data_IF_755358317963
#
_entry.id   IF_755358317963
#
_cell.length_a   1.000
_cell.length_b   1.000
_cell.length_c   1.000
_cell.angle_alpha   90.00
_cell.angle_beta   90.00
_cell.angle_gamma   90.00
#
_symmetry.space_group_name_H-M   'P 1'
#
loop_
_entity.id
_entity.type
_entity.pdbx_description
1 polymer ?
#
# COMPACT_ATOMS: atom_id res chain seq x y z
N UNK A 1 42.94 -11.99 -38.68
CA UNK A 1 42.11 -13.33 -38.13
C UNK A 1 42.39 -13.19 -36.64
N UNK A 2 41.14 -12.98 -35.80
CA UNK A 2 41.11 -13.99 -34.87
C UNK A 2 40.11 -13.50 -33.74
N UNK A 3 38.88 -13.96 -34.11
CA UNK A 3 37.43 -12.87 -33.00
C UNK A 3 37.66 -14.09 -31.84
N UNK A 4 38.33 -12.68 -30.71
CA UNK A 4 37.67 -13.29 -29.18
C UNK A 4 36.21 -13.23 -28.82
N UNK A 5 35.72 -14.35 -29.05
CA UNK A 5 34.41 -15.17 -28.56
C UNK A 5 34.73 -15.24 -27.30
N UNK A 6 33.69 -13.71 -26.11
CA UNK A 6 33.91 -14.05 -24.81
C UNK A 6 32.66 -15.35 -24.90
N UNK A 7 33.04 -16.06 -24.67
CA UNK A 7 32.20 -17.70 -24.03
C UNK A 7 31.20 -16.75 -23.07
N UNK A 8 30.06 -16.38 -22.97
CA UNK A 8 28.91 -16.64 -22.26
C UNK A 8 29.10 -18.03 -21.28
N UNK A 9 29.17 -17.91 -20.16
CA UNK A 9 28.97 -18.61 -19.49
C UNK A 9 27.44 -19.45 -19.59
N UNK A 10 27.25 -20.63 -19.72
CA UNK A 10 26.69 -21.62 -19.74
C UNK A 10 25.41 -21.66 -18.75
N UNK A 11 24.64 -20.93 -19.03
CA UNK A 11 23.06 -21.35 -17.78
C UNK A 11 22.31 -22.29 -17.76
N UNK A 12 23.47 -22.85 -17.32
CA UNK A 12 22.76 -24.62 -16.35
C UNK A 12 22.78 -24.25 -14.82
N UNK A 13 21.89 -24.07 -14.33
CA UNK A 13 21.99 -23.86 -12.47
C UNK A 13 20.55 -22.93 -11.96
N UNK A 14 19.56 -23.09 -12.74
CA UNK A 14 18.62 -22.87 -12.17
C UNK A 14 17.82 -23.76 -10.64
N UNK A 15 18.81 -23.04 -9.81
CA UNK A 15 18.24 -23.81 -8.32
C UNK A 15 16.89 -22.31 -7.64
N UNK A 16 16.97 -22.49 -7.31
CA UNK A 16 15.72 -21.31 -6.07
C UNK A 16 17.11 -20.54 -5.84
N UNK A 17 17.43 -19.40 -6.30
CA UNK A 17 18.39 -18.34 -5.64
C UNK A 17 17.73 -18.40 -4.13
N UNK A 18 18.86 -17.60 -3.48
CA UNK A 18 18.26 -17.24 -1.83
C UNK A 18 17.16 -16.93 -1.82
N UNK A 19 16.04 -17.14 -1.34
CA UNK A 19 15.10 -16.21 -0.96
C UNK A 19 15.25 -14.70 -0.12
N UNK A 20 15.33 -13.54 -1.23
CA UNK A 20 15.10 -11.99 -0.71
C UNK A 20 13.74 -11.67 0.01
N UNK A 21 14.06 -11.21 1.42
CA UNK A 21 12.40 -11.00 2.25
C UNK A 21 11.62 -11.16 1.94
N UNK A 22 11.04 -11.63 2.65
CA UNK A 22 9.40 -11.76 1.84
C UNK A 22 8.75 -10.74 1.98
N UNK A 23 7.82 -10.38 1.13
CA UNK A 23 7.26 -8.52 0.94
C UNK A 23 5.54 -9.07 1.13
N UNK A 24 5.00 -8.15 1.63
CA UNK A 24 3.85 -8.29 1.40
C UNK A 24 3.15 -7.09 1.31
N UNK A 25 2.21 -6.83 0.59
CA UNK A 25 1.74 -5.54 -0.27
C UNK A 25 0.42 -5.38 0.74
N UNK A 26 0.23 -4.09 1.09
CA UNK A 26 -1.03 -4.11 1.90
C UNK A 26 -1.70 -3.04 1.02
N UNK A 27 -2.85 -3.13 1.45
CA UNK A 27 -4.55 -1.93 1.10
C UNK A 27 -5.06 -1.58 2.18
N UNK A 28 -5.32 -0.36 2.47
CA UNK A 28 -5.96 0.07 3.89
C UNK A 28 -7.75 -0.42 3.44
N UNK A 29 -7.88 -1.06 4.42
CA UNK A 29 -9.84 -1.43 4.50
C UNK A 29 -10.25 -0.30 5.12
N UNK A 30 -11.31 0.72 4.48
CA UNK A 30 -11.84 1.49 4.55
C UNK A 30 -12.40 1.48 6.15
N UNK A 31 -13.49 0.49 6.45
CA UNK A 31 -14.03 -0.21 6.98
C UNK A 31 -13.85 -0.58 8.29
N UNK A 32 -12.35 -1.47 8.41
CA UNK A 32 -11.54 -1.42 9.52
C UNK A 32 -11.15 -0.05 9.86
N UNK A 33 -10.73 0.56 9.10
CA UNK A 33 -10.39 2.52 9.33
C UNK A 33 -11.75 3.13 9.99
N UNK A 34 -12.81 3.14 9.57
CA UNK A 34 -13.63 3.65 9.89
C UNK A 34 -14.54 3.33 11.16
N UNK A 35 -13.92 2.02 11.68
CA UNK A 35 -14.82 1.40 12.79
C UNK A 35 -13.36 1.25 13.89
N UNK A 36 -12.17 1.62 13.36
CA UNK A 36 -10.62 1.98 14.27
C UNK A 36 -11.20 3.52 14.82
N UNK A 37 -11.79 4.33 14.27
CA UNK A 37 -12.05 6.08 14.34
C UNK A 37 -13.22 6.01 14.90
N UNK A 38 -14.21 4.98 15.14
CA UNK A 38 -15.33 4.95 15.78
C UNK A 38 -15.00 4.36 17.22
N UNK A 39 -14.35 3.56 17.17
CA UNK A 39 -13.96 2.97 18.91
C UNK A 39 -12.70 3.44 19.37
N UNK A 40 -12.22 4.74 18.50
CA UNK A 40 -11.24 5.17 19.37
C UNK A 40 -11.58 6.50 19.81
N UNK A 41 -12.46 6.90 19.10
CA UNK A 41 -13.07 8.39 18.93
C UNK A 41 -14.69 8.23 19.94
N UNK A 42 -15.22 7.45 19.88
CA UNK A 42 -16.81 7.64 19.84
C UNK A 42 -17.36 7.30 21.18
N UNK A 43 -16.52 7.24 22.36
CA UNK A 43 -16.92 6.24 23.53
C UNK A 43 -16.04 7.91 24.44
N UNK A 44 -15.28 8.33 23.86
CA UNK A 44 -14.74 9.91 24.65
C UNK A 44 -15.87 11.22 24.43
N UNK A 45 -15.79 10.98 23.08
CA UNK A 45 -17.06 11.87 22.62
C UNK A 45 -18.56 12.00 23.11
N UNK A 46 -18.57 10.68 23.65
CA UNK A 46 -20.16 10.20 24.28
C UNK A 46 -19.96 10.91 25.95
N UNK A 47 -19.00 10.36 26.48
CA UNK A 47 -18.67 10.86 27.91
C UNK A 47 -18.25 12.42 28.15
N UNK A 48 -17.93 13.07 26.98
CA UNK A 48 -17.39 14.83 27.52
C UNK A 48 -19.08 15.45 27.13
N UNK A 49 -19.60 14.67 25.99
CA UNK A 49 -20.87 15.14 25.83
C UNK A 49 -22.14 14.77 27.08
N UNK A 50 -22.10 13.80 27.41
CA UNK A 50 -22.81 13.43 28.62
C UNK A 50 -22.63 14.65 29.75
N UNK A 51 -21.28 14.35 29.94
CA UNK A 51 -20.82 15.69 31.03
C UNK A 51 -21.49 16.74 31.00
N UNK A 52 -20.83 17.59 29.67
CA UNK A 52 -21.75 19.00 29.49
C UNK A 52 -23.01 19.02 29.61
N UNK A 53 -23.87 17.90 29.17
CA UNK A 53 -25.27 17.77 29.51
C UNK A 53 -25.49 17.71 30.75
N UNK A 54 -25.35 17.24 31.72
CA UNK A 54 -24.96 17.28 33.34
C UNK A 54 -25.01 18.21 33.77
N UNK A 55 -23.83 18.62 33.45
CA UNK A 55 -23.22 20.02 34.26
C UNK A 55 -24.54 21.29 33.56
N UNK A 56 -24.76 21.46 32.48
CA UNK A 56 -25.49 22.69 31.99
C UNK A 56 -27.37 22.85 32.46
N UNK A 57 -27.23 21.21 32.87
CA UNK A 57 -29.29 20.67 33.13
C UNK A 57 -29.46 20.56 34.50
N UNK A 58 -28.38 20.96 35.54
CA UNK A 58 -28.40 20.92 36.81
C UNK A 58 -29.28 19.46 37.12
N UNK A 59 -30.27 18.98 37.80
CA UNK A 59 -30.96 17.98 38.45
C UNK A 59 -31.30 16.94 37.32
N UNK A 60 -31.50 17.89 35.66
CA UNK A 60 -31.49 17.16 34.75
C UNK A 60 -30.99 17.02 33.86
N UNK A 61 -31.80 16.64 32.94
CA UNK A 61 -30.50 16.96 31.10
C UNK A 61 -30.49 17.40 30.37
N UNK A 62 -29.63 17.83 29.95
CA UNK A 62 -29.36 19.21 28.90
C UNK A 62 -29.30 18.67 27.64
N UNK A 63 -30.60 18.45 26.76
CA UNK A 63 -30.38 17.88 25.40
C UNK A 63 -29.76 18.74 24.34
N UNK A 64 -29.98 19.76 24.32
CA UNK A 64 -29.41 21.15 23.61
C UNK A 64 -27.74 20.89 24.00
N UNK A 65 -27.49 20.60 25.26
CA UNK A 65 -26.21 20.87 25.53
C UNK A 65 -25.38 19.57 25.23
N UNK A 66 -26.15 18.46 25.06
CA UNK A 66 -25.75 17.72 24.68
C UNK A 66 -25.43 17.16 23.11
N UNK A 67 -26.45 18.05 22.67
CA UNK A 67 -26.08 17.99 20.98
C UNK A 67 -25.31 18.82 20.16
N UNK A 68 -24.71 20.47 21.30
CA UNK A 68 -23.75 20.98 21.11
C UNK A 68 -22.20 20.38 21.65
N UNK A 69 -22.48 19.89 22.60
CA UNK A 69 -21.39 18.92 23.30
C UNK A 69 -21.18 17.65 22.37
N UNK A 70 -22.00 16.58 21.63
CA UNK A 70 -21.52 15.46 20.39
C UNK A 70 -20.73 16.25 19.29
N UNK A 71 -21.49 17.57 18.69
CA UNK A 71 -20.54 18.42 17.68
C UNK A 71 -19.11 18.64 17.91
N UNK A 72 -19.40 19.70 19.02
CA UNK A 72 -18.03 19.81 19.54
C UNK A 72 -16.73 19.12 19.54
N UNK A 73 -17.23 18.36 20.79
CA UNK A 73 -16.46 17.01 20.77
C UNK A 73 -16.11 15.97 19.82
N UNK A 74 -16.82 16.11 18.83
CA UNK A 74 -16.83 14.89 18.11
C UNK A 74 -15.67 16.01 17.13
N UNK A 75 -15.84 17.33 16.77
CA UNK A 75 -15.34 17.40 15.83
C UNK A 75 -13.82 17.62 16.81
N UNK A 76 -13.44 17.68 17.77
CA UNK A 76 -12.19 17.78 18.48
C UNK A 76 -11.25 16.90 18.42
N UNK A 77 -11.79 15.61 19.15
CA UNK A 77 -11.80 14.54 19.08
C UNK A 77 -11.62 13.22 17.79
N UNK A 78 -12.69 13.88 17.18
CA UNK A 78 -12.85 13.83 15.51
C UNK A 78 -11.29 14.02 14.74
N UNK A 79 -11.33 15.12 14.85
CA UNK A 79 -9.71 15.64 13.98
C UNK A 79 -8.54 15.12 14.66
N UNK A 80 -8.38 14.91 15.69
CA UNK A 80 -7.36 14.21 16.75
C UNK A 80 -7.04 12.73 16.76
N UNK A 81 -7.93 12.38 16.59
CA UNK A 81 -8.41 10.80 16.33
C UNK A 81 -8.25 10.22 14.88
N UNK A 82 -8.37 10.82 14.30
CA UNK A 82 -8.08 10.82 12.39
C UNK A 82 -6.60 10.75 12.49
N UNK A 83 -6.31 12.23 13.05
CA UNK A 83 -4.73 12.38 12.61
C UNK A 83 -3.52 11.24 13.53
N UNK A 84 -3.88 10.42 14.52
CA UNK A 84 -3.68 9.53 15.60
C UNK A 84 -3.68 8.30 14.29
N UNK A 85 -4.93 8.24 14.06
CA UNK A 85 -4.63 7.16 13.37
C UNK A 85 -4.47 7.07 11.94
N UNK A 86 -3.76 8.04 11.47
CA UNK A 86 -3.29 8.36 9.66
C UNK A 86 -1.87 8.00 10.10
N UNK A 87 -1.58 8.72 11.31
CA UNK A 87 -0.33 8.37 11.37
C UNK A 87 0.30 6.58 12.46
N UNK A 88 -1.24 6.00 12.60
CA UNK A 88 -0.51 4.77 13.38
C UNK A 88 -0.51 4.34 11.53
N UNK A 89 -1.25 3.96 11.07
CA UNK A 89 -1.33 3.39 9.66
C UNK A 89 -0.42 3.25 8.79
N UNK A 90 0.27 4.60 8.48
CA UNK A 90 1.72 5.16 7.63
C UNK A 90 2.73 5.05 8.42
N UNK A 91 3.09 4.52 9.69
CA UNK A 91 3.87 3.92 10.60
C UNK A 91 4.32 2.20 9.55
N UNK A 92 6.21 2.41 9.48
CA UNK A 92 6.47 1.39 8.73
C UNK A 92 6.20 0.12 9.61
N UNK A 93 5.84 -0.43 8.57
CA UNK A 93 5.72 -2.27 8.91
C UNK A 93 3.78 -2.51 9.38
N UNK A 94 3.25 -1.30 9.47
CA UNK A 94 2.10 -1.13 10.34
C UNK A 94 0.87 -2.16 9.34
N UNK A 95 0.50 -2.73 10.07
CA UNK A 95 -0.59 -3.69 9.40
C UNK A 95 -1.87 -3.58 9.88
N UNK A 96 -1.88 -2.64 10.41
CA UNK A 96 -3.17 -1.57 11.51
C UNK A 96 -4.01 -1.23 10.41
N UNK A 97 -5.49 -1.39 10.27
CA UNK A 97 -6.22 -1.02 9.16
C UNK A 97 -6.03 -1.28 7.75
N UNK A 98 -4.87 -2.47 7.28
CA UNK A 98 -5.03 -2.71 6.02
C UNK A 98 -5.03 -4.71 6.04
N UNK A 99 -5.53 -4.66 4.77
CA UNK A 99 -5.30 -5.94 4.85
C UNK A 99 -4.37 -6.52 3.70
N UNK A 100 -3.50 -7.59 3.58
CA UNK A 100 -2.78 -8.33 2.63
C UNK A 100 -3.44 -8.20 1.29
N UNK A 101 -3.09 -7.78 0.24
CA UNK A 101 -3.15 -7.45 -0.90
C UNK A 101 -2.80 -8.84 -2.14
N UNK A 102 -1.35 -8.64 -1.89
CA UNK A 102 -0.66 -9.53 -2.00
C UNK A 102 0.89 -9.95 -1.49
N UNK A 103 1.14 -11.24 -1.72
CA UNK A 103 2.55 -11.57 -0.87
C UNK A 103 3.58 -11.73 -1.95
N UNK A 104 4.69 -11.09 -2.29
CA UNK A 104 5.88 -11.37 -3.16
C UNK A 104 7.25 -11.87 -2.58
N UNK A 105 7.44 -12.84 -3.03
CA UNK A 105 8.73 -13.27 -2.50
C UNK A 105 9.88 -13.92 -3.68
N UNK A 106 10.68 -12.29 -3.49
CA UNK A 106 11.55 -12.21 -4.63
C UNK A 106 12.34 -13.29 -4.27
N UNK A 107 13.69 -13.74 -5.54
CA UNK A 107 14.80 -14.49 -5.26
C UNK A 107 15.35 -14.28 -5.76
N UNK A 108 16.98 -13.81 -6.22
CA UNK A 108 17.87 -13.63 -6.94
C UNK A 108 17.44 -13.26 -8.24
N UNK A 109 16.86 -14.50 -9.23
CA UNK A 109 16.60 -14.35 -10.38
C UNK A 109 15.03 -14.65 -11.24
N UNK A 110 14.23 -14.26 -10.06
CA UNK A 110 12.87 -14.66 -10.07
C UNK A 110 11.43 -14.39 -8.89
N UNK A 111 10.66 -13.67 -9.47
CA UNK A 111 9.94 -13.45 -8.65
C UNK A 111 8.37 -14.82 -8.64
N UNK A 112 7.73 -14.78 -7.03
CA UNK A 112 6.99 -15.75 -7.20
C UNK A 112 5.71 -14.22 -6.52
N UNK A 113 4.37 -14.25 -7.26
CA UNK A 113 3.86 -13.93 -6.48
C UNK A 113 2.72 -14.90 -5.87
N UNK A 114 2.16 -14.51 -4.53
CA UNK A 114 0.96 -15.12 -3.62
C UNK A 114 -0.71 -14.06 -3.64
N UNK A 115 -1.77 -14.61 -3.35
CA UNK A 115 -2.69 -13.87 -3.35
C UNK A 115 -2.86 -13.86 -1.62
N UNK A 116 -3.63 -12.91 -0.69
CA UNK A 116 -3.63 -13.18 0.02
C UNK A 116 -4.29 -13.98 1.40
N UNK A 117 -4.12 -15.43 0.36
CA UNK A 117 -4.62 -16.55 1.04
C UNK A 117 -3.54 -17.68 0.77
N UNK A 118 -2.47 -17.08 0.66
CA UNK A 118 -1.28 -17.65 -0.38
C UNK A 118 -1.47 -18.83 -1.73
N UNK A 119 -2.60 -18.73 -2.31
CA UNK A 119 -2.71 -19.45 -3.52
C UNK A 119 -1.68 -18.53 -4.66
N UNK A 120 -0.88 -18.90 -5.36
CA UNK A 120 -0.03 -19.23 -6.16
C UNK A 120 -0.41 -18.03 -7.52
N UNK A 121 -0.68 -16.93 -7.55
CA UNK A 121 -0.85 -15.87 -8.97
C UNK A 121 -0.31 -15.89 -9.81
N UNK A 122 1.13 -16.24 -9.67
CA UNK A 122 2.11 -16.24 -11.12
C UNK A 122 3.73 -16.46 -10.44
N UNK A 123 4.56 -16.66 -11.04
CA UNK A 123 6.32 -16.71 -11.41
C UNK A 123 6.70 -16.42 -12.72
N UNK A 124 7.81 -15.22 -12.15
CA UNK A 124 8.31 -14.82 -13.95
C UNK A 124 9.17 -16.12 -14.52
N UNK A 125 9.65 -16.87 -13.59
CA UNK A 125 10.46 -17.99 -14.43
C UNK A 125 9.68 -19.07 -14.99
N UNK A 126 7.96 -19.10 -14.76
CA UNK A 126 7.13 -19.72 -15.51
C UNK A 126 6.71 -18.90 -16.90
N UNK A 127 7.00 -17.97 -16.85
CA UNK A 127 6.47 -16.94 -17.81
C UNK A 127 4.72 -16.60 -16.96
N UNK A 128 4.42 -16.66 -16.04
CA UNK A 128 3.06 -16.49 -15.59
C UNK A 128 2.96 -15.09 -14.85
N UNK A 129 4.28 -14.42 -13.98
CA UNK A 129 4.12 -12.99 -13.89
C UNK A 129 4.94 -12.57 -14.62
N UNK A 130 4.53 -11.21 -14.92
CA UNK A 130 5.72 -10.12 -15.92
C UNK A 130 5.88 -9.31 -15.11
N UNK A 131 6.75 -8.53 -14.96
CA UNK A 131 7.31 -7.25 -14.41
C UNK A 131 7.52 -6.29 -15.60
N UNK A 132 6.61 -5.16 -15.53
CA UNK A 132 7.11 -4.24 -16.83
C UNK A 132 6.88 -2.58 -15.90
N UNK A 133 8.35 -1.93 -16.83
CA UNK A 133 8.41 -0.82 -16.63
C UNK A 133 7.24 -0.20 -17.31
N UNK A 134 6.13 0.71 -16.51
CA UNK A 134 5.37 1.73 -17.12
C UNK A 134 5.63 3.05 -16.91
N UNK A 135 4.98 3.68 -17.84
CA UNK A 135 4.91 5.41 -17.19
C UNK A 135 3.47 5.86 -16.93
N UNK A 136 3.60 6.22 -15.71
CA UNK A 136 1.76 6.74 -15.12
C UNK A 136 1.63 7.72 -14.90
N UNK A 137 0.73 8.50 -15.41
CA UNK A 137 0.09 9.74 -15.28
C UNK A 137 -0.67 9.91 -13.34
N UNK A 138 0.13 11.10 -12.96
CA UNK A 138 -0.44 11.13 -11.61
C UNK A 138 -0.95 12.22 -11.67
N UNK A 139 -2.47 12.69 -11.95
CA UNK A 139 -3.04 14.23 -11.86
C UNK A 139 -1.87 14.96 -12.11
N UNK A 140 -2.32 15.92 -11.29
CA UNK A 140 -1.38 17.01 -11.24
C UNK A 140 0.23 17.17 -11.12
N UNK A 141 0.33 15.56 -10.67
CA UNK A 141 1.85 15.71 -10.29
C UNK A 141 2.85 15.53 -11.21
N UNK A 142 1.86 15.06 -12.70
CA UNK A 142 2.45 14.78 -14.03
C UNK A 142 2.70 13.27 -14.27
N UNK A 143 3.66 13.20 -14.66
CA UNK A 143 3.89 11.64 -15.92
C UNK A 143 5.57 11.11 -14.95
N UNK A 144 5.32 9.66 -14.04
CA UNK A 144 6.34 9.20 -13.42
C UNK A 144 6.66 7.96 -13.95
N UNK A 145 7.80 7.07 -13.65
CA UNK A 145 8.01 6.02 -13.89
C UNK A 145 7.41 4.96 -12.57
N UNK A 146 6.80 3.83 -12.72
CA UNK A 146 6.49 3.20 -12.25
C UNK A 146 6.48 1.39 -12.71
N UNK A 147 6.18 0.07 -11.62
CA UNK A 147 5.99 -0.94 -12.24
C UNK A 147 4.90 -1.57 -11.99
N UNK A 148 4.49 -2.08 -13.55
CA UNK A 148 3.20 -2.85 -13.27
C UNK A 148 3.72 -4.67 -13.22
N UNK A 149 3.34 -4.77 -12.02
CA UNK A 149 2.70 -6.52 -12.16
C UNK A 149 2.30 -7.17 -12.42
N UNK A 150 1.93 -7.76 -13.59
CA UNK A 150 1.28 -8.46 -14.47
C UNK A 150 0.83 -10.14 -13.97
N UNK A 151 -0.24 -10.28 -13.51
CA UNK A 151 -0.29 -11.86 -13.08
C UNK A 151 -1.59 -12.60 -13.62
N UNK A 152 -1.86 -13.58 -13.58
CA UNK A 152 -3.28 -13.91 -14.03
C UNK A 152 -4.82 -13.24 -13.43
N UNK A 153 -4.80 -12.84 -12.28
CA UNK A 153 -5.87 -12.34 -11.87
C UNK A 153 -5.97 -10.97 -12.41
N UNK A 154 -4.85 -10.21 -13.31
CA UNK A 154 -4.81 -8.49 -13.39
C UNK A 154 -3.65 -8.46 -13.20
N UNK A 155 -3.44 -7.00 -12.92
CA UNK A 155 -2.14 -6.05 -12.97
C UNK A 155 -2.20 -5.23 -11.24
N UNK A 156 -0.91 -4.75 -11.01
CA UNK A 156 -1.00 -3.88 -10.07
C UNK A 156 0.19 -3.19 -10.35
N UNK A 157 0.00 -1.95 -10.42
CA UNK A 157 0.84 -1.16 -10.05
C UNK A 157 1.93 -0.97 -8.81
N UNK A 158 3.04 -0.35 -8.98
CA UNK A 158 3.85 -0.43 -8.15
C UNK A 158 5.10 1.40 -8.25
N UNK A 159 5.02 1.66 -7.42
CA UNK A 159 5.55 3.31 -6.93
C UNK A 159 6.86 3.06 -6.20
N UNK A 160 7.84 3.62 -5.81
CA UNK A 160 8.39 4.07 -5.20
C UNK A 160 8.06 4.87 -4.11
N UNK A 161 8.48 5.20 -2.87
CA UNK A 161 7.85 6.42 -2.14
C UNK A 161 8.86 7.97 -2.68
N UNK A 162 10.19 7.51 -3.22
CA UNK A 162 10.84 8.16 -4.21
C UNK A 162 10.03 8.76 -5.19
N UNK A 163 10.38 9.94 -5.61
CA UNK A 163 9.57 10.16 -7.06
C UNK A 163 10.38 9.71 -8.23
N UNK A 164 10.01 8.99 -9.15
CA UNK A 164 11.23 8.34 -10.37
C UNK A 164 9.95 9.58 -11.31
N UNK A 165 11.33 9.78 -11.92
CA UNK A 165 10.87 10.85 -13.62
C UNK A 165 10.36 9.69 -14.83
N UNK A 166 9.09 9.94 -15.41
CA UNK A 166 8.97 9.12 -16.58
C UNK A 166 10.18 8.58 -17.64
N UNK A 167 10.29 7.65 -18.10
CA UNK A 167 11.05 7.09 -18.47
C UNK A 167 11.35 7.03 -19.74
N UNK A 168 12.36 7.58 -20.92
CA UNK A 168 12.12 7.35 -22.16
C UNK A 168 11.57 7.18 -23.26
N UNK A 169 10.93 6.96 -24.10
CA UNK A 169 10.60 5.96 -24.82
C UNK A 169 9.35 5.10 -24.40
N UNK A 170 8.81 4.90 -22.92
CA UNK A 170 7.46 4.67 -22.78
C UNK A 170 6.37 5.71 -22.54
N UNK A 171 5.01 5.05 -23.02
CA UNK A 171 3.77 5.61 -23.89
C UNK A 171 3.28 5.99 -22.22
N UNK A 172 2.53 6.78 -21.98
CA UNK A 172 2.17 6.94 -20.29
C UNK A 172 0.83 6.21 -20.53
N UNK A 173 0.47 4.97 -19.67
CA UNK A 173 -0.80 4.59 -19.42
C UNK A 173 -1.75 5.30 -18.05
N UNK A 174 -2.84 5.26 -18.77
CA UNK A 174 -4.06 5.50 -18.03
C UNK A 174 -4.43 4.74 -16.65
N UNK A 175 -3.64 4.51 -15.57
CA UNK A 175 -4.24 3.34 -14.41
C UNK A 175 -5.39 3.88 -13.48
N UNK A 176 -6.69 3.23 -13.61
CA UNK A 176 -7.73 3.66 -13.17
C UNK A 176 -7.73 3.16 -11.60
N UNK A 177 -6.81 2.29 -11.25
CA UNK A 177 -6.77 1.17 -9.71
C UNK A 177 -5.91 1.82 -9.06
N UNK A 178 -5.75 1.93 -7.83
CA UNK A 178 -4.74 2.47 -7.04
C UNK A 178 -3.43 1.92 -7.17
N UNK A 179 -2.56 2.87 -6.97
CA UNK A 179 -0.92 2.52 -7.06
C UNK A 179 -0.60 2.04 -5.88
N UNK A 180 0.24 1.26 -5.55
CA UNK A 180 0.74 0.48 -4.32
C UNK A 180 2.59 1.11 -4.15
N UNK A 181 2.73 1.68 -3.08
CA UNK A 181 3.95 2.30 -2.73
C UNK A 181 4.74 1.30 -2.47
N UNK A 182 5.94 1.21 -2.94
CA UNK A 182 6.21 0.15 -1.89
C UNK A 182 8.42 0.82 -1.26
N UNK A 183 9.15 -0.20 -0.26
CA UNK A 183 10.01 0.76 -0.39
C UNK A 183 11.13 0.27 -1.13
N UNK A 184 12.19 0.70 -1.32
CA UNK A 184 12.96 1.38 -2.75
C UNK A 184 13.75 0.28 -2.92
N UNK A 185 14.16 -0.96 -1.60
CA UNK A 185 15.11 -1.64 -1.66
C UNK A 185 14.06 -3.26 -2.30
N UNK A 186 13.09 -3.09 -2.23
CA UNK A 186 11.96 -4.17 -2.96
C UNK A 186 11.72 -3.56 -4.51
N UNK A 187 11.58 -2.14 -4.68
CA UNK A 187 11.40 -1.82 -6.05
C UNK A 187 12.83 -1.23 -6.81
N UNK A 188 13.83 -1.62 -6.31
CA UNK A 188 14.88 -2.08 -7.04
C UNK A 188 15.26 -3.46 -7.60
N UNK A 189 14.83 -4.22 -6.96
CA UNK A 189 14.84 -5.34 -6.93
C UNK A 189 13.73 -5.93 -8.17
N UNK A 190 12.51 -5.33 -7.91
CA UNK A 190 11.52 -5.59 -8.67
C UNK A 190 12.18 -4.75 -10.50
N UNK A 191 12.79 -4.08 -10.51
CA UNK A 191 13.31 -3.22 -11.43
C UNK A 191 14.61 -3.75 -12.08
N UNK A 192 15.26 -4.85 -11.57
CA UNK A 192 16.06 -5.42 -12.19
C UNK A 192 15.44 -6.73 -12.74
N UNK A 193 14.32 -7.41 -12.73
CA UNK A 193 13.47 -8.49 -13.05
C UNK A 193 12.50 -7.59 -14.32
N UNK A 194 12.63 -6.21 -14.19
CA UNK A 194 11.56 -6.32 -15.17
C UNK A 194 12.15 -6.22 -16.71
N UNK A 195 11.68 -6.27 -17.88
CA UNK A 195 11.73 -6.54 -19.45
C UNK A 195 11.41 -5.30 -20.09
#
# INVERSE_FOLDING_TARGET
MNSTHERRAERTGRGPGRPLEHFTLWRLNTTRFALAVLKTIGPLVLVCSAGLAFSEGGPGFNVPAFMTGLFLFGLLFGLFGILFLVFKVDARGSTYCKDPLMHLEPSEHDLTARDASGALLGKVSSGTLRVVRVNVMQGKRGLMGALRLDHAKGSVWLSPYQWIGAWPGLRSESFHEGIQYVEDPLFDALLELAE
#
